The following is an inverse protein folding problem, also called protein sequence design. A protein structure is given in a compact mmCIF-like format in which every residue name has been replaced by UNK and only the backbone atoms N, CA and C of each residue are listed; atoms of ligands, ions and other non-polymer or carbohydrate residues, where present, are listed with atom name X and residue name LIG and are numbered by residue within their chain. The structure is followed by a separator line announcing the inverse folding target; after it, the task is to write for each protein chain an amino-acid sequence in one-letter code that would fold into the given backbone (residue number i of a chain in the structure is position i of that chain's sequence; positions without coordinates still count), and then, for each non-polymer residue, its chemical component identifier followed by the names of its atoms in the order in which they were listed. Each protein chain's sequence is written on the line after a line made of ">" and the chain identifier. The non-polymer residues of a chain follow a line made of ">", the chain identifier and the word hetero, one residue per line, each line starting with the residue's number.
data_IF_486533658353
#
_entry.id   IF_486533658353
#
_cell.length_a   1.000
_cell.length_b   1.000
_cell.length_c   1.000
_cell.angle_alpha   90.00
_cell.angle_beta   90.00
_cell.angle_gamma   90.00
#
_symmetry.space_group_name_H-M   'P 1'
#
loop_
_entity.id
_entity.type
_entity.pdbx_description
1 polymer ?
#
# COMPACT_ATOMS: atom_id res chain seq x y z
N UNK A 1 -18.87 -0.38 -41.81
CA UNK A 1 -19.01 0.51 -41.81
C UNK A 1 -19.42 1.03 -40.27
N UNK A 2 -18.75 2.63 -40.08
CA UNK A 2 -18.21 3.02 -38.94
C UNK A 2 -19.49 3.81 -38.77
N UNK A 3 -20.01 3.26 -37.49
CA UNK A 3 -20.85 3.61 -36.33
C UNK A 3 -20.99 5.33 -36.14
N UNK A 4 -21.74 6.53 -36.21
CA UNK A 4 -21.71 7.77 -36.01
C UNK A 4 -20.87 7.93 -34.81
N UNK A 5 -21.26 6.84 -33.52
CA UNK A 5 -20.55 7.27 -32.24
C UNK A 5 -19.07 6.90 -32.65
N UNK A 6 -18.50 6.00 -33.34
CA UNK A 6 -17.31 5.76 -33.21
C UNK A 6 -16.19 6.93 -34.38
N UNK A 7 -17.21 7.62 -34.80
CA UNK A 7 -16.46 8.33 -35.11
C UNK A 7 -16.16 9.78 -34.92
N UNK A 8 -16.88 10.29 -34.15
CA UNK A 8 -17.28 11.18 -32.79
C UNK A 8 -15.75 10.81 -31.85
N UNK A 9 -15.76 9.67 -31.07
CA UNK A 9 -14.91 9.22 -30.26
C UNK A 9 -13.32 9.20 -30.96
N UNK A 10 -13.15 9.06 -31.84
CA UNK A 10 -12.20 9.17 -32.75
C UNK A 10 -11.44 10.54 -33.12
N UNK A 11 -12.51 11.37 -33.35
CA UNK A 11 -12.10 13.02 -33.46
C UNK A 11 -11.71 12.82 -35.05
N UNK A 12 -12.37 12.21 -35.97
CA UNK A 12 -12.13 11.84 -37.46
C UNK A 12 -13.34 11.79 -38.02
N UNK A 13 -13.35 12.71 -39.50
CA UNK A 13 -14.39 12.88 -40.10
C UNK A 13 -14.38 11.04 -41.23
N UNK A 14 -15.66 11.17 -41.81
CA UNK A 14 -16.00 10.20 -42.15
C UNK A 14 -14.59 9.69 -43.71
N UNK A 15 -14.48 10.83 -44.17
CA UNK A 15 -13.52 10.46 -45.27
C UNK A 15 -11.83 9.87 -44.55
N UNK A 16 -11.52 10.90 -43.59
CA UNK A 16 -10.59 10.29 -43.11
C UNK A 16 -10.29 9.18 -42.62
N UNK A 17 -11.38 8.47 -41.91
CA UNK A 17 -11.81 7.28 -41.24
C UNK A 17 -11.42 6.18 -42.91
N UNK A 18 -12.24 6.13 -43.44
CA UNK A 18 -12.63 5.50 -44.68
C UNK A 18 -10.66 5.31 -45.02
N UNK A 19 -10.19 6.70 -45.55
CA UNK A 19 -8.61 6.33 -46.15
C UNK A 19 -7.79 5.64 -45.41
N UNK A 20 -7.90 6.22 -43.48
CA UNK A 20 -7.03 5.32 -42.59
C UNK A 20 -7.49 3.64 -42.79
N UNK A 21 -8.72 3.52 -42.73
CA UNK A 21 -8.79 2.13 -43.08
C UNK A 21 -8.54 1.36 -44.08
N UNK A 22 -8.58 1.59 -45.43
CA UNK A 22 -8.11 1.59 -46.38
C UNK A 22 -6.59 1.37 -46.12
N UNK A 23 -5.51 1.82 -45.69
CA UNK A 23 -4.23 1.69 -45.58
C UNK A 23 -3.90 0.61 -44.48
N UNK A 24 -4.84 0.76 -43.46
CA UNK A 24 -4.89 -0.74 -42.76
C UNK A 24 -5.02 -1.92 -43.50
N UNK A 25 -6.09 -1.82 -43.99
CA UNK A 25 -6.56 -3.48 -44.83
C UNK A 25 -5.56 -3.57 -45.78
N UNK A 26 -4.90 -2.63 -46.59
CA UNK A 26 -3.78 -2.79 -47.32
C UNK A 26 -2.51 -3.80 -46.40
N UNK A 27 -2.21 -3.05 -44.82
CA UNK A 27 -1.25 -3.87 -44.19
C UNK A 27 -1.35 -5.01 -43.67
N UNK A 28 -2.76 -5.30 -43.37
CA UNK A 28 -3.40 -6.72 -42.95
C UNK A 28 -3.06 -7.65 -44.26
N UNK A 29 -3.07 -7.55 -45.44
CA UNK A 29 -3.47 -7.94 -46.68
C UNK A 29 -1.85 -8.43 -47.02
N UNK A 30 -0.93 -7.68 -46.80
CA UNK A 30 0.42 -7.95 -46.93
C UNK A 30 1.27 -8.71 -45.49
N UNK A 31 0.47 -8.58 -44.42
CA UNK A 31 0.99 -9.33 -43.45
C UNK A 31 0.47 -10.73 -43.55
N UNK A 32 -0.48 -11.01 -44.43
CA UNK A 32 -1.32 -12.47 -44.34
C UNK A 32 -0.05 -13.44 -45.85
N UNK A 33 0.13 -12.19 -46.39
CA UNK A 33 1.08 -12.47 -47.72
C UNK A 33 2.19 -12.82 -47.69
N UNK A 34 2.86 -12.22 -45.94
CA UNK A 34 4.69 -11.74 -45.67
C UNK A 34 4.76 -13.30 -44.13
N UNK A 35 3.57 -13.67 -43.35
CA UNK A 35 3.65 -13.92 -42.20
C UNK A 35 4.48 -13.99 -41.51
N UNK A 36 4.44 -12.29 -41.07
CA UNK A 36 5.55 -11.09 -39.92
C UNK A 36 4.56 -12.22 -38.25
N UNK A 37 5.47 -11.93 -37.51
CA UNK A 37 5.78 -12.55 -36.22
C UNK A 37 4.02 -11.92 -35.86
N UNK A 38 3.78 -10.71 -35.93
CA UNK A 38 2.59 -9.64 -35.53
C UNK A 38 0.94 -10.47 -36.74
N UNK A 39 1.41 -11.42 -37.24
CA UNK A 39 0.38 -11.88 -37.96
C UNK A 39 -0.38 -13.04 -36.77
N UNK A 40 0.69 -13.50 -36.11
CA UNK A 40 0.07 -15.14 -35.28
C UNK A 40 -0.75 -14.86 -34.11
N UNK A 41 -0.78 -13.68 -33.33
CA UNK A 41 -1.74 -13.37 -32.29
C UNK A 41 -3.00 -12.77 -33.66
N UNK A 42 -3.13 -12.49 -34.54
CA UNK A 42 -4.74 -12.36 -35.47
C UNK A 42 -5.09 -13.52 -35.46
N UNK A 43 -4.42 -14.40 -36.37
CA UNK A 43 -4.22 -15.97 -36.48
C UNK A 43 -5.00 -17.00 -35.27
N UNK A 44 -4.30 -16.64 -34.32
CA UNK A 44 -4.90 -17.23 -33.20
C UNK A 44 -6.46 -16.90 -32.69
N UNK A 45 -6.93 -15.52 -32.73
CA UNK A 45 -8.00 -14.96 -32.25
C UNK A 45 -8.79 -14.92 -33.60
N UNK A 46 -8.55 -15.24 -34.39
CA UNK A 46 -9.43 -15.97 -36.07
C UNK A 46 -9.87 -17.65 -35.12
N UNK A 47 -9.43 -17.96 -34.68
CA UNK A 47 -9.31 -19.34 -34.26
C UNK A 47 -10.70 -19.70 -33.29
N UNK A 48 -10.36 -18.19 -32.70
CA UNK A 48 -11.54 -18.04 -31.73
C UNK A 48 -12.49 -18.02 -31.55
N UNK A 49 -12.70 -17.31 -32.92
CA UNK A 49 -14.20 -16.91 -33.68
C UNK A 49 -14.62 -15.13 -33.94
N UNK A 50 -15.24 -15.38 -34.74
CA UNK A 50 -15.11 -13.76 -34.94
C UNK A 50 -15.17 -12.95 -34.30
N UNK A 51 -15.88 -12.73 -33.42
CA UNK A 51 -15.92 -11.90 -31.92
C UNK A 51 -14.72 -11.56 -31.83
N UNK A 52 -13.48 -12.44 -31.54
CA UNK A 52 -12.36 -12.84 -30.98
C UNK A 52 -11.38 -11.67 -32.13
N UNK A 53 -11.89 -12.07 -33.21
CA UNK A 53 -10.97 -11.33 -34.49
C UNK A 53 -11.43 -9.92 -34.49
N UNK A 54 -12.56 -9.16 -34.54
CA UNK A 54 -13.03 -8.38 -34.65
C UNK A 54 -12.31 -7.30 -33.69
N UNK A 55 -12.44 -7.87 -32.37
CA UNK A 55 -12.00 -6.92 -30.91
C UNK A 55 -10.34 -6.50 -31.21
N UNK A 56 -9.60 -7.62 -31.93
CA UNK A 56 -8.13 -7.91 -32.16
C UNK A 56 -8.29 -6.67 -33.22
N UNK A 57 -8.62 -7.02 -34.43
CA UNK A 57 -8.28 -5.82 -35.24
C UNK A 57 -9.05 -4.09 -35.26
N UNK A 58 -9.93 -4.22 -34.05
CA UNK A 58 -10.73 -2.82 -33.97
C UNK A 58 -9.36 -2.06 -32.97
N UNK A 59 -8.47 -3.05 -31.93
CA UNK A 59 -7.55 -2.74 -31.53
C UNK A 59 -6.41 -2.45 -31.95
N UNK A 60 -5.78 -3.31 -33.20
CA UNK A 60 -4.67 -3.09 -33.72
C UNK A 60 -4.64 -1.63 -34.72
N UNK A 61 -5.95 -1.11 -35.44
CA UNK A 61 -6.58 0.02 -36.02
C UNK A 61 -6.14 1.26 -35.29
N UNK A 62 -6.71 1.41 -33.78
CA UNK A 62 -6.60 2.25 -33.41
C UNK A 62 -5.13 2.24 -32.62
N UNK A 63 -4.35 1.29 -32.60
CA UNK A 63 -2.97 1.94 -32.32
C UNK A 63 -2.52 2.43 -33.70
N UNK A 64 -2.65 2.10 -34.66
CA UNK A 64 -2.04 2.29 -35.99
C UNK A 64 -2.53 3.70 -35.98
N UNK A 65 -3.85 4.04 -36.01
CA UNK A 65 -4.29 5.35 -35.95
C UNK A 65 -3.79 6.50 -35.33
N UNK A 66 -3.26 5.74 -33.77
CA UNK A 66 -2.59 6.85 -32.27
C UNK A 66 -1.25 6.74 -32.95
N UNK A 67 -0.88 5.87 -33.05
CA UNK A 67 0.58 6.04 -33.53
C UNK A 67 1.05 6.97 -35.14
N UNK A 68 0.09 7.10 -35.77
CA UNK A 68 0.70 7.74 -37.15
C UNK A 68 0.22 9.44 -36.63
N UNK A 69 -0.47 9.46 -35.67
CA UNK A 69 -0.76 10.87 -35.23
C UNK A 69 0.76 11.82 -34.52
N UNK A 70 1.59 10.99 -34.05
CA UNK A 70 2.43 11.47 -33.34
C UNK A 70 3.81 11.32 -34.07
N UNK A 71 4.82 12.36 -34.41
CA UNK A 71 5.90 12.27 -34.78
C UNK A 71 7.18 12.00 -34.37
N UNK A 72 7.73 11.45 -34.66
CA UNK A 72 9.24 10.35 -34.47
C UNK A 72 9.62 11.45 -32.78
N UNK A 73 9.53 12.57 -32.62
CA UNK A 73 10.19 12.93 -31.29
C UNK A 73 9.13 13.23 -30.24
N UNK A 74 7.66 13.23 -30.81
CA UNK A 74 6.50 12.94 -29.68
C UNK A 74 6.52 11.50 -28.94
N UNK A 75 7.08 10.74 -30.04
CA UNK A 75 6.80 9.27 -29.46
C UNK A 75 8.05 8.84 -28.67
N UNK A 76 9.25 9.66 -29.13
CA UNK A 76 10.32 9.71 -28.11
C UNK A 76 10.45 10.43 -26.73
N UNK A 77 9.59 11.23 -26.96
CA UNK A 77 8.98 12.38 -25.98
C UNK A 77 8.47 11.21 -25.17
N UNK A 78 7.38 10.64 -25.69
CA UNK A 78 6.31 10.23 -24.59
C UNK A 78 6.80 8.58 -24.06
N UNK A 79 7.66 7.82 -24.98
CA UNK A 79 9.20 6.90 -24.44
C UNK A 79 9.63 7.26 -23.01
N UNK A 80 10.03 7.95 -23.11
CA UNK A 80 11.19 9.02 -22.30
C UNK A 80 10.45 9.30 -20.65
N UNK A 81 9.20 10.02 -21.48
CA UNK A 81 8.39 10.28 -19.86
C UNK A 81 7.74 9.05 -19.48
N UNK A 82 7.38 8.11 -19.89
CA UNK A 82 6.99 6.87 -19.78
C UNK A 82 8.04 5.93 -18.95
N UNK A 83 9.07 6.27 -19.70
CA UNK A 83 10.52 5.17 -18.44
C UNK A 83 10.51 4.71 -17.55
N UNK A 84 10.25 3.78 -17.31
CA UNK A 84 9.45 3.59 -15.79
C UNK A 84 11.31 2.71 -14.92
N UNK A 85 12.26 2.92 -16.16
CA UNK A 85 13.70 1.29 -15.59
C UNK A 85 14.11 2.07 -14.60
N UNK A 86 14.31 3.77 -14.14
CA UNK A 86 14.83 4.69 -13.53
C UNK A 86 14.15 4.88 -12.35
N UNK A 87 13.91 4.42 -11.66
CA UNK A 87 12.46 4.89 -10.65
C UNK A 87 13.09 6.02 -9.88
N UNK A 88 14.51 6.14 -9.59
CA UNK A 88 15.25 7.06 -8.79
C UNK A 88 14.78 8.00 -9.36
N UNK A 89 14.51 8.24 -10.53
CA UNK A 89 14.37 9.30 -10.98
C UNK A 89 13.71 10.16 -11.66
N UNK A 90 11.95 9.06 -10.99
CA UNK A 90 10.73 9.66 -10.75
C UNK A 90 10.21 10.79 -10.11
N UNK A 91 10.91 11.01 -8.97
CA UNK A 91 11.08 12.11 -8.37
C UNK A 91 11.64 13.09 -8.09
N UNK A 92 12.15 14.24 -8.98
CA UNK A 92 13.16 15.03 -9.47
C UNK A 92 13.33 15.67 -7.87
N UNK A 93 11.89 16.57 -8.03
CA UNK A 93 11.70 17.29 -5.85
C UNK A 93 12.77 16.82 -5.03
N UNK A 94 12.56 15.19 -4.77
CA UNK A 94 13.49 14.80 -3.69
C UNK A 94 14.60 14.51 -4.09
N UNK A 95 15.00 14.64 -5.07
CA UNK A 95 16.72 14.63 -5.05
C UNK A 95 17.17 15.97 -5.14
N UNK A 96 16.77 16.86 -4.74
CA UNK A 96 17.45 18.16 -4.64
C UNK A 96 17.50 18.59 -3.27
N UNK A 97 16.63 17.44 -2.47
CA UNK A 97 17.20 17.40 -0.79
C UNK A 97 17.77 16.95 -0.24
N UNK A 98 18.98 16.82 0.34
CA UNK A 98 19.76 16.34 0.99
C UNK A 98 18.93 15.30 2.24
N UNK A 99 18.91 13.85 2.04
CA UNK A 99 17.78 13.20 2.87
C UNK A 99 18.84 12.55 3.78
N UNK A 100 18.45 12.38 5.00
CA UNK A 100 18.99 11.36 5.86
C UNK A 100 18.17 9.94 6.22
N UNK A 101 18.68 8.74 6.16
CA UNK A 101 17.16 7.88 6.27
C UNK A 101 17.85 7.03 7.78
N UNK A 102 16.63 6.69 8.51
CA UNK A 102 17.09 6.21 9.23
C UNK A 102 16.48 5.05 9.61
N UNK A 103 16.86 3.69 9.30
CA UNK A 103 16.26 2.76 9.30
C UNK A 103 15.96 1.58 11.13
N UNK A 104 15.30 1.71 11.34
CA UNK A 104 14.66 1.17 12.57
C UNK A 104 14.52 -0.29 12.30
N UNK A 105 15.23 -1.14 12.73
CA UNK A 105 15.05 -2.33 11.92
C UNK A 105 15.11 -4.07 13.39
N UNK A 106 14.09 -4.52 13.30
CA UNK A 106 14.03 -5.57 14.94
C UNK A 106 12.87 -5.87 14.73
N UNK A 107 12.41 -7.15 15.41
CA UNK A 107 10.97 -7.97 15.76
C UNK A 107 10.16 -7.00 15.91
N UNK A 108 8.87 -7.58 15.85
CA UNK A 108 7.73 -7.50 16.70
C UNK A 108 8.13 -6.91 18.65
N UNK A 109 7.34 -5.67 18.86
CA UNK A 109 7.38 -5.30 20.00
C UNK A 109 9.00 -5.23 20.74
N UNK A 110 9.49 -4.29 19.68
CA UNK A 110 11.43 -3.86 19.93
C UNK A 110 11.43 -2.96 20.31
N UNK A 111 10.13 -2.01 19.78
CA UNK A 111 10.26 -0.30 20.18
C UNK A 111 10.70 0.61 19.19
N UNK A 112 10.57 -0.05 17.70
CA UNK A 112 11.52 0.09 16.77
C UNK A 112 10.46 1.57 15.99
N UNK A 113 9.18 1.59 16.28
CA UNK A 113 7.98 2.05 15.35
C UNK A 113 8.45 3.50 16.84
N UNK A 114 8.09 3.31 17.88
CA UNK A 114 8.41 4.28 19.01
C UNK A 114 9.35 5.33 19.14
N UNK A 115 10.56 5.22 18.96
CA UNK A 115 11.63 5.64 18.62
C UNK A 115 11.47 6.72 17.17
N UNK A 116 10.98 6.05 16.17
CA UNK A 116 10.97 6.83 14.83
C UNK A 116 9.75 8.06 15.41
N UNK A 117 8.50 7.65 15.68
CA UNK A 117 7.49 8.46 16.62
C UNK A 117 7.82 9.70 17.47
N UNK A 118 8.68 9.47 18.48
CA UNK A 118 9.44 10.04 19.25
C UNK A 118 10.19 11.61 18.50
N UNK A 119 10.55 10.92 17.45
CA UNK A 119 11.86 11.82 16.50
C UNK A 119 10.62 12.47 16.17
N UNK A 120 9.22 12.65 15.20
CA UNK A 120 8.25 13.01 14.87
C UNK A 120 7.82 13.72 15.40
N UNK A 121 7.88 13.64 16.65
CA UNK A 121 6.93 14.20 18.09
C UNK A 121 7.82 15.70 18.32
N UNK A 122 9.21 15.59 17.70
CA UNK A 122 10.08 16.82 18.11
C UNK A 122 10.03 17.92 17.28
N UNK A 123 9.49 17.88 15.86
CA UNK A 123 9.76 18.59 14.84
C UNK A 123 8.37 19.52 15.02
N UNK A 124 8.36 20.59 14.46
CA UNK A 124 7.08 21.26 13.94
C UNK A 124 6.39 20.57 13.03
N UNK A 125 7.24 19.95 11.76
CA UNK A 125 6.92 19.90 10.11
C UNK A 125 7.18 17.78 10.09
N UNK A 126 6.08 17.25 10.21
CA UNK A 126 6.35 15.93 9.80
C UNK A 126 4.79 14.93 9.42
N UNK A 127 5.44 13.65 9.06
CA UNK A 127 4.51 13.45 8.67
C UNK A 127 4.42 11.40 9.07
N UNK A 128 3.45 10.76 9.15
CA UNK A 128 3.43 9.38 9.64
C UNK A 128 2.61 8.61 8.23
N UNK A 129 3.24 7.82 7.89
CA UNK A 129 2.56 6.72 6.93
C UNK A 129 2.35 5.57 7.50
N UNK A 130 1.33 5.16 7.96
CA UNK A 130 0.86 3.70 8.18
C UNK A 130 0.16 2.44 7.61
N UNK A 131 0.82 1.24 7.25
CA UNK A 131 -0.35 0.15 6.30
C UNK A 131 -1.60 -0.05 6.98
N UNK A 132 -2.18 0.63 7.46
CA UNK A 132 -3.55 0.44 8.24
C UNK A 132 -4.14 1.77 8.92
N UNK A 133 -5.53 2.31 8.42
CA UNK A 133 -6.09 3.47 9.16
C UNK A 133 -6.10 3.49 10.56
N UNK A 134 -6.22 2.45 11.33
CA UNK A 134 -5.77 2.30 12.67
C UNK A 134 -4.49 2.87 13.20
N UNK A 135 -3.75 2.45 12.48
CA UNK A 135 -2.64 3.17 12.85
C UNK A 135 -2.55 4.08 12.87
N UNK A 136 -3.00 5.07 11.30
CA UNK A 136 -2.81 6.54 11.13
C UNK A 136 -3.78 7.33 12.19
N UNK A 137 -4.57 6.70 12.67
CA UNK A 137 -6.32 6.68 13.96
C UNK A 137 -4.94 7.24 14.78
N UNK A 138 -4.81 6.51 15.41
CA UNK A 138 -3.79 6.10 16.83
C UNK A 138 -2.91 7.20 16.84
N UNK A 139 -1.57 7.23 15.71
CA UNK A 139 -0.83 8.51 15.59
C UNK A 139 -1.57 9.92 15.37
N UNK A 140 -2.76 9.94 14.38
CA UNK A 140 -3.13 11.72 14.90
C UNK A 140 -3.67 11.96 15.88
N UNK A 141 -4.44 10.92 16.48
CA UNK A 141 -4.86 11.07 17.94
C UNK A 141 -3.83 11.63 19.26
N UNK A 142 -2.51 10.59 18.90
CA UNK A 142 -1.19 10.95 19.71
C UNK A 142 -0.77 12.47 19.81
N UNK A 143 -0.71 12.56 18.50
CA UNK A 143 0.14 13.85 17.78
C UNK A 143 -1.19 15.06 18.44
N UNK A 144 -2.51 15.02 18.15
CA UNK A 144 -2.89 15.77 18.62
C UNK A 144 -3.30 16.19 20.45
N UNK A 145 -3.24 14.77 20.66
CA UNK A 145 -3.06 15.39 22.71
C UNK A 145 -1.52 15.69 22.79
N UNK A 146 -0.45 15.59 21.96
CA UNK A 146 0.53 16.02 22.32
C UNK A 146 0.60 17.78 22.14
N UNK A 147 -0.29 18.41 21.86
CA UNK A 147 -0.99 20.08 21.63
C UNK A 147 -0.19 20.04 20.32
N UNK A 148 0.00 19.24 18.79
CA UNK A 148 0.28 19.38 17.59
C UNK A 148 -0.47 18.89 16.54
N UNK A 149 -1.02 20.03 16.11
CA UNK A 149 -2.02 19.58 15.20
C UNK A 149 -1.90 18.85 13.74
N UNK A 150 -2.59 17.97 13.60
CA UNK A 150 -1.91 16.51 13.08
C UNK A 150 -3.75 16.71 11.97
N UNK A 151 -3.35 16.61 10.30
CA UNK A 151 -4.17 16.22 9.73
C UNK A 151 -4.25 14.21 9.40
N UNK A 152 -5.46 14.02 9.43
CA UNK A 152 -5.57 12.49 9.15
C UNK A 152 -5.97 12.50 7.84
N UNK A 153 -5.30 11.43 7.15
CA UNK A 153 -6.05 11.16 5.51
C UNK A 153 -5.39 9.75 5.30
N UNK A 154 -6.92 9.17 5.14
CA UNK A 154 -7.15 7.61 4.49
C UNK A 154 -7.80 7.51 3.34
N UNK A 155 -8.29 6.33 2.86
CA UNK A 155 -8.80 6.33 1.65
C UNK A 155 -10.36 6.28 2.10
N UNK A 156 -10.58 6.62 3.24
CA UNK A 156 -12.25 6.37 3.69
C UNK A 156 -12.47 8.16 4.29
N UNK A 157 -11.71 8.55 5.41
CA UNK A 157 -11.42 9.62 5.76
C UNK A 157 -10.34 10.75 5.54
N UNK A 158 -10.94 12.06 5.73
CA UNK A 158 -10.04 13.13 5.47
C UNK A 158 -10.21 14.09 7.13
N UNK A 159 -9.54 13.97 8.05
CA UNK A 159 -9.69 15.08 8.63
C UNK A 159 -8.45 16.28 9.03
N UNK A 160 -9.00 17.69 8.56
CA UNK A 160 -8.07 18.80 8.64
C UNK A 160 -8.06 19.72 9.73
N UNK A 161 -6.95 20.25 10.64
CA UNK A 161 -7.33 20.67 11.58
C UNK A 161 -7.76 22.31 10.74
N UNK A 162 -8.39 23.13 11.18
CA UNK A 162 -8.56 24.95 11.20
C UNK A 162 -7.05 25.12 10.17
N UNK A 163 -7.80 25.92 9.59
CA UNK A 163 -7.14 26.92 8.24
C UNK A 163 -5.48 27.06 9.06
N UNK A 164 -4.71 26.33 7.81
CA UNK A 164 -3.32 27.12 7.85
C UNK A 164 -2.01 26.36 8.60
N UNK A 165 -2.59 25.58 9.81
CA UNK A 165 -1.95 25.30 11.15
C UNK A 165 -1.77 23.67 10.77
N UNK A 166 -1.41 23.13 10.17
CA UNK A 166 -1.50 21.56 9.56
C UNK A 166 -0.01 21.30 9.28
N UNK A 167 0.74 21.20 10.14
CA UNK A 167 2.13 20.68 9.59
C UNK A 167 2.24 19.57 9.80
N UNK A 168 1.53 19.25 10.52
CA UNK A 168 1.69 17.47 10.69
C UNK A 168 0.89 16.79 10.45
N UNK A 169 1.25 15.40 9.65
CA UNK A 169 0.31 14.39 9.15
C UNK A 169 0.25 13.21 9.31
N UNK A 170 -0.74 12.23 9.44
CA UNK A 170 -0.78 10.78 9.68
C UNK A 170 -1.87 10.67 8.36
N UNK A 171 -1.31 9.47 7.64
CA UNK A 171 -1.88 8.79 6.53
C UNK A 171 -1.50 7.44 6.45
N UNK A 172 -2.24 6.81 5.63
CA UNK A 172 -2.07 5.51 4.85
C UNK A 172 -1.17 5.49 3.94
N UNK A 173 -0.41 4.63 3.70
CA UNK A 173 1.23 4.74 2.56
C UNK A 173 0.14 5.53 1.52
N UNK A 174 -0.56 4.67 0.94
CA UNK A 174 -1.34 5.28 -0.71
C UNK A 174 -1.73 6.46 -0.65
N UNK A 175 -2.06 7.26 0.55
CA UNK A 175 -2.73 8.57 0.52
C UNK A 175 -1.43 9.54 0.52
N UNK A 176 -0.05 9.63 0.86
CA UNK A 176 1.04 10.27 1.18
C UNK A 176 1.27 11.19 -0.04
N UNK A 177 1.08 12.13 0.53
CA UNK A 177 0.85 13.79 0.17
C UNK A 177 2.60 14.28 -0.49
N UNK A 178 3.15 14.20 -1.86
CA UNK A 178 4.26 13.48 -2.30
C UNK A 178 4.42 15.31 -2.93
N UNK A 179 3.53 16.21 -2.39
CA UNK A 179 3.70 17.49 -3.11
C UNK A 179 4.15 18.92 -1.92
N UNK A 180 3.92 17.91 -0.51
CA UNK A 180 4.31 19.05 0.99
C UNK A 180 5.56 18.21 1.19
N UNK A 181 6.44 19.45 1.90
CA UNK A 181 7.54 19.47 2.63
C UNK A 181 7.46 18.81 3.77
N UNK A 182 8.45 18.15 4.45
CA UNK A 182 8.85 18.04 5.83
C UNK A 182 9.71 17.74 6.48
N UNK A 183 9.91 18.25 7.63
CA UNK A 183 11.49 17.56 8.49
C UNK A 183 11.68 16.51 8.17
N UNK A 184 10.77 15.58 9.11
CA UNK A 184 10.87 14.08 9.08
C UNK A 184 9.67 13.45 8.37
N UNK A 185 10.04 12.29 8.23
CA UNK A 185 8.79 11.62 7.89
C UNK A 185 8.90 10.47 8.40
N UNK A 186 8.07 9.78 9.01
CA UNK A 186 7.86 7.83 9.64
C UNK A 186 7.38 7.11 8.30
N UNK A 187 7.47 6.09 8.14
CA UNK A 187 7.48 5.19 7.12
C UNK A 187 7.43 3.63 7.94
N UNK A 188 5.83 3.34 7.89
CA UNK A 188 5.80 1.93 8.98
C UNK A 188 5.66 1.33 8.15
N UNK A 189 6.28 -0.47 8.33
CA UNK A 189 6.49 -1.31 8.36
C UNK A 189 7.29 -1.93 6.79
N UNK A 190 7.69 -1.25 6.43
CA UNK A 190 8.98 -1.22 5.36
C UNK A 190 8.96 -2.22 4.21
N UNK A 191 8.66 -3.91 4.91
CA UNK A 191 8.69 -4.63 4.35
C UNK A 191 7.72 -4.94 3.55
N UNK A 192 6.77 -4.02 3.99
CA UNK A 192 5.46 -3.99 3.14
C UNK A 192 6.11 -4.01 1.07
N UNK A 193 7.06 -2.97 1.09
CA UNK A 193 7.49 -2.57 -0.37
C UNK A 193 7.50 -3.85 -0.90
N UNK A 194 7.54 -5.16 -0.85
CA UNK A 194 7.68 -6.47 -1.43
C UNK A 194 6.15 -6.92 -1.47
N UNK A 195 5.41 -6.55 -0.99
CA UNK A 195 3.74 -7.25 -0.96
C UNK A 195 3.48 -6.60 -2.52
N UNK A 196 2.83 -7.86 -3.10
CA UNK A 196 2.41 -7.79 -4.35
C UNK A 196 1.36 -7.02 -4.85
N UNK A 197 0.63 -6.55 -3.96
CA UNK A 197 -0.54 -5.08 -4.72
C UNK A 197 -0.42 -4.00 -3.86
N UNK A 198 0.56 -4.13 -2.95
CA UNK A 198 0.60 -2.87 -2.60
C UNK A 198 2.11 -2.29 -2.36
N UNK A 199 2.81 -3.10 -2.40
CA UNK A 199 4.29 -2.26 -2.34
C UNK A 199 4.90 -1.40 -3.09
N UNK A 200 3.73 -1.05 -4.27
CA UNK A 200 3.93 0.31 -4.79
C UNK A 200 3.39 1.58 -4.23
N UNK A 201 2.98 1.22 -3.02
CA UNK A 201 2.48 2.78 -2.04
C UNK A 201 4.01 2.94 -1.69
N UNK A 202 5.02 1.94 -0.78
CA UNK A 202 6.04 2.18 0.03
C UNK A 202 7.17 2.47 -0.94
N UNK A 203 7.21 2.09 -2.39
CA UNK A 203 7.91 2.51 -3.18
C UNK A 203 7.74 3.90 -3.63
N UNK A 204 6.58 4.19 -3.79
CA UNK A 204 5.99 5.58 -3.76
C UNK A 204 6.48 6.73 -3.13
N UNK A 205 5.88 6.33 -1.78
CA UNK A 205 6.16 7.00 -0.46
C UNK A 205 8.05 7.43 -0.28
N UNK A 206 8.85 6.28 -0.53
CA UNK A 206 9.77 6.66 -0.25
C UNK A 206 10.83 7.47 -1.28
N UNK A 207 10.15 6.89 -2.39
CA UNK A 207 11.12 7.68 -3.60
C UNK A 207 10.84 9.24 -3.55
N UNK A 208 9.24 9.53 -3.39
CA UNK A 208 8.47 10.77 -4.07
C UNK A 208 8.51 11.64 -2.47
N UNK A 209 8.47 11.10 -1.10
CA UNK A 209 8.43 12.20 -0.07
C UNK A 209 9.42 12.95 -0.10
N UNK A 210 9.03 14.33 0.36
CA UNK A 210 9.92 15.49 0.19
C UNK A 210 10.10 15.86 2.09
N UNK A 211 11.11 15.25 1.97
CA UNK A 211 11.66 14.92 3.66
C UNK A 211 13.10 15.16 3.96
N UNK A 212 13.45 15.79 4.78
CA UNK A 212 14.92 16.35 5.14
C UNK A 212 15.59 14.33 5.80
N UNK A 213 15.00 14.26 6.86
CA UNK A 213 14.75 13.15 7.20
C UNK A 213 13.70 12.07 7.48
N UNK A 214 13.97 10.69 7.05
CA UNK A 214 13.16 9.47 6.76
C UNK A 214 13.25 8.48 8.01
N UNK A 215 12.18 8.19 8.53
CA UNK A 215 12.96 7.14 8.99
C UNK A 215 11.92 5.74 9.06
N UNK A 216 12.44 4.82 8.44
CA UNK A 216 11.74 3.22 8.39
C UNK A 216 11.85 2.55 8.94
N UNK A 217 10.62 2.40 9.45
CA UNK A 217 10.51 0.78 10.56
C UNK A 217 9.87 -0.41 9.87
N UNK A 218 10.67 -1.83 10.21
CA UNK A 218 10.51 -2.49 9.83
C UNK A 218 11.15 -3.74 10.25
N UNK A 219 11.34 -4.45 9.24
CA UNK A 219 12.26 -6.39 9.50
C UNK A 219 13.45 -5.74 8.66
N UNK A 220 14.65 -6.43 9.34
CA UNK A 220 15.86 -6.70 9.14
C UNK A 220 15.83 -6.89 7.75
N UNK A 221 15.50 -7.90 7.09
CA UNK A 221 15.57 -8.66 6.10
C UNK A 221 15.28 -7.32 4.77
N UNK A 222 14.60 -5.94 4.90
CA UNK A 222 14.92 -5.31 3.99
C UNK A 222 15.98 -4.42 4.17
N UNK A 223 17.00 -4.32 5.07
CA UNK A 223 18.25 -3.35 5.06
C UNK A 223 18.80 -3.58 3.47
N UNK A 224 19.31 -4.92 3.08
CA UNK A 224 19.99 -4.67 1.85
C UNK A 224 19.51 -3.62 0.65
N UNK A 225 18.35 -4.12 0.64
CA UNK A 225 17.09 -3.47 -0.88
C UNK A 225 17.25 -2.05 0.13
N UNK A 226 17.05 -1.51 0.71
CA UNK A 226 16.67 0.07 1.25
C UNK A 226 18.28 0.61 0.77
N UNK A 227 19.45 0.33 1.32
CA UNK A 227 20.89 0.34 0.68
C UNK A 227 20.92 0.69 -0.53
N UNK A 228 20.18 -0.07 -1.17
CA UNK A 228 21.10 0.21 -2.32
C UNK A 228 20.07 0.72 -3.51
N UNK A 229 18.90 1.38 -2.79
CA UNK A 229 17.82 2.38 -3.10
C UNK A 229 18.59 3.25 -2.68
N UNK A 230 18.78 3.78 -1.42
CA UNK A 230 19.62 5.25 -0.99
C UNK A 230 21.29 5.12 -1.58
N UNK A 231 21.79 4.08 -2.37
CA UNK A 231 22.79 4.46 -2.91
C UNK A 231 22.32 4.92 -4.13
N UNK A 232 21.64 4.83 -5.22
CA UNK A 232 21.20 5.13 -6.15
C UNK A 232 20.26 6.16 -6.00
N UNK A 233 20.07 6.50 -5.23
CA UNK A 233 19.27 8.11 -4.61
C UNK A 233 20.40 8.67 -4.23
N UNK A 234 21.13 8.90 -3.76
CA UNK A 234 22.36 9.57 -3.30
C UNK A 234 22.14 10.12 -1.59
N UNK A 235 21.13 8.93 -1.19
CA UNK A 235 20.28 9.20 -0.04
C UNK A 235 21.58 8.36 1.68
N UNK A 236 21.80 9.55 2.57
CA UNK A 236 22.34 8.94 3.36
C UNK A 236 21.46 8.03 4.43
N UNK A 237 22.37 6.53 4.98
CA UNK A 237 21.23 5.60 5.36
C UNK A 237 22.13 5.20 6.88
N UNK A 238 21.55 5.55 7.87
CA UNK A 238 21.82 5.15 9.56
C UNK A 238 20.99 3.61 9.55
N UNK A 239 21.60 2.85 10.57
CA UNK A 239 20.49 1.50 10.69
C UNK A 239 20.99 1.13 11.75
N UNK A 240 19.84 1.13 13.01
CA UNK A 240 19.01 0.62 14.13
C UNK A 240 18.63 -0.22 14.46
N UNK A 241 19.55 -1.26 14.76
CA UNK A 241 18.82 -2.70 15.12
C UNK A 241 18.42 -2.63 16.74
N UNK A 242 16.91 -3.51 16.39
CA UNK A 242 16.51 -3.31 18.23
C UNK A 242 16.07 -5.10 18.49
N UNK A 243 16.39 -5.30 19.93
CA UNK A 243 16.12 -6.66 20.11
C UNK A 243 14.53 -6.56 20.39
N UNK A 244 13.63 -8.21 20.70
CA UNK A 244 12.57 -7.78 21.13
C UNK A 244 12.64 -7.70 22.94
N UNK A 245 11.57 -6.60 23.27
CA UNK A 245 11.84 -6.30 24.67
C UNK A 245 11.32 -7.56 25.37
N UNK A 246 10.56 -8.07 25.29
CA UNK A 246 10.22 -9.35 25.77
C UNK A 246 10.49 -10.66 24.99
N UNK A 247 10.83 -12.36 25.47
CA UNK A 247 11.07 -12.88 24.61
C UNK A 247 9.92 -14.11 24.36
N UNK A 248 9.55 -14.03 23.53
CA UNK A 248 8.82 -15.18 22.48
C UNK A 248 9.27 -16.57 23.06
N UNK A 249 8.52 -17.47 23.22
CA UNK A 249 8.75 -18.64 24.41
C UNK A 249 7.18 -19.52 23.21
N UNK A 250 7.84 -20.75 22.52
CA UNK A 250 7.05 -21.47 22.13
C UNK A 250 6.81 -23.14 22.90
N UNK A 251 5.89 -23.03 23.85
CA UNK A 251 5.74 -23.93 25.09
C UNK A 251 5.83 -25.27 24.45
N UNK A 252 6.12 -26.27 25.21
CA UNK A 252 6.51 -27.70 24.76
C UNK A 252 5.28 -28.27 24.67
N UNK A 253 4.04 -28.01 25.47
CA UNK A 253 2.61 -28.51 25.28
C UNK A 253 1.30 -27.81 24.82
N UNK A 254 0.94 -27.96 24.27
CA UNK A 254 -0.20 -27.53 23.67
C UNK A 254 -1.27 -27.56 24.72
N UNK A 255 -2.32 -27.03 24.65
CA UNK A 255 -3.66 -26.41 25.09
C UNK A 255 -4.54 -28.23 25.19
N UNK A 256 -4.21 -28.54 23.97
CA UNK A 256 -5.08 -29.84 23.89
C UNK A 256 -6.66 -29.53 23.68
N UNK A 257 -7.22 -28.68 23.61
CA UNK A 257 -9.06 -28.08 23.58
C UNK A 257 -9.16 -28.25 24.86
N UNK A 258 -8.27 -27.53 26.02
CA UNK A 258 -8.49 -27.90 27.37
C UNK A 258 -8.45 -26.08 28.26
N UNK A 259 -9.87 -25.28 27.27
CA UNK A 259 -9.88 -23.89 27.31
C UNK A 259 -9.64 -23.59 28.72
N UNK A 260 -10.24 -24.51 29.68
CA UNK A 260 -10.06 -24.41 31.55
C UNK A 260 -9.13 -23.68 31.87
N UNK A 261 -7.75 -24.06 30.75
CA UNK A 261 -6.30 -23.71 31.48
C UNK A 261 -6.17 -22.53 31.16
N UNK A 262 -6.94 -21.91 30.16
CA UNK A 262 -6.53 -20.14 29.73
C UNK A 262 -6.30 -19.23 30.74
N UNK A 263 -5.14 -18.62 31.27
CA UNK A 263 -5.03 -17.71 31.93
C UNK A 263 -5.41 -16.35 31.64
N UNK A 264 -5.61 -15.14 31.96
CA UNK A 264 -5.99 -13.88 31.88
C UNK A 264 -5.05 -13.26 31.02
N UNK A 265 -5.35 -12.86 29.86
CA UNK A 265 -4.32 -12.10 29.17
C UNK A 265 -4.08 -12.91 28.01
N UNK A 266 -4.51 -14.29 27.41
CA UNK A 266 -4.77 -15.33 26.82
C UNK A 266 -5.38 -14.81 25.42
N UNK A 267 -4.90 -14.95 24.14
CA UNK A 267 -5.58 -14.65 23.22
C UNK A 267 -5.51 -15.92 22.17
N UNK A 268 -6.62 -16.23 21.73
CA UNK A 268 -6.57 -17.45 20.80
C UNK A 268 -6.94 -17.04 19.39
N UNK A 269 -5.71 -17.21 18.46
CA UNK A 269 -5.88 -17.36 17.17
C UNK A 269 -6.45 -18.02 16.18
N UNK A 270 -7.99 -17.88 15.55
CA UNK A 270 -8.65 -18.51 14.48
C UNK A 270 -8.78 -17.99 13.28
N UNK A 271 -8.95 -18.81 12.16
CA UNK A 271 -9.07 -18.21 10.65
C UNK A 271 -10.14 -17.65 9.92
N UNK A 272 -11.42 -18.23 10.61
CA UNK A 272 -12.68 -17.84 10.00
C UNK A 272 -13.38 -17.19 11.18
N UNK A 273 -14.32 -16.47 10.49
CA UNK A 273 -15.19 -15.19 11.44
C UNK A 273 -16.10 -16.29 11.87
N UNK A 274 -16.61 -17.27 11.88
CA UNK A 274 -17.86 -18.49 12.57
C UNK A 274 -16.68 -19.40 13.01
N UNK A 275 -15.70 -19.76 13.07
CA UNK A 275 -14.91 -20.23 14.16
C UNK A 275 -14.72 -19.22 15.29
N UNK A 276 -14.14 -18.10 15.13
CA UNK A 276 -13.82 -16.86 16.49
C UNK A 276 -15.48 -17.09 17.35
N UNK A 277 -15.81 -16.79 16.34
CA UNK A 277 -17.85 -16.75 17.34
C UNK A 277 -17.36 -18.01 17.81
N UNK A 278 -17.43 -19.19 17.16
CA UNK A 278 -17.59 -20.49 18.20
C UNK A 278 -16.87 -20.38 19.36
N UNK A 279 -15.62 -20.46 19.32
CA UNK A 279 -14.32 -20.49 19.88
C UNK A 279 -14.84 -19.03 21.00
N UNK A 280 -15.51 -18.52 21.02
CA UNK A 280 -15.76 -17.08 22.07
C UNK A 280 -16.64 -17.61 23.08
N UNK A 281 -17.80 -18.60 22.03
CA UNK A 281 -19.03 -19.10 23.43
C UNK A 281 -18.84 -20.13 24.40
N UNK A 282 -17.79 -21.03 23.49
CA UNK A 282 -17.45 -21.92 23.81
C UNK A 282 -16.15 -21.99 25.39
N UNK A 283 -15.21 -20.86 24.72
CA UNK A 283 -14.31 -20.27 25.93
C UNK A 283 -15.15 -19.09 27.12
N UNK A 284 -16.27 -18.73 26.84
CA UNK A 284 -17.21 -18.17 28.53
C UNK A 284 -18.07 -19.28 28.28
N UNK A 285 -18.50 -20.10 27.70
CA UNK A 285 -19.23 -21.34 28.23
C UNK A 285 -18.48 -22.33 29.44
N UNK A 286 -17.80 -22.32 29.41
CA UNK A 286 -16.18 -23.59 29.84
C UNK A 286 -15.55 -22.27 30.99
N UNK A 287 -15.21 -21.47 31.01
CA UNK A 287 -14.84 -20.27 31.47
C UNK A 287 -15.35 -19.23 32.43
N UNK A 288 -16.53 -19.82 32.47
CA UNK A 288 -17.16 -18.22 32.87
C UNK A 288 -17.31 -17.08 32.85
N UNK A 289 -15.93 -16.61 31.92
CA UNK A 289 -15.44 -15.42 31.70
C UNK A 289 -16.07 -14.83 30.38
N UNK A 290 -15.76 -13.39 30.54
CA UNK A 290 -15.82 -12.74 28.85
C UNK A 290 -14.91 -12.79 28.14
N UNK A 291 -15.03 -12.67 26.63
CA UNK A 291 -14.04 -12.56 25.62
C UNK A 291 -14.42 -11.61 25.07
N UNK A 292 -13.04 -10.45 24.43
CA UNK A 292 -13.42 -9.64 23.39
C UNK A 292 -13.11 -10.32 22.08
N UNK A 293 -13.44 -9.76 20.87
CA UNK A 293 -13.13 -10.38 19.82
C UNK A 293 -12.45 -9.08 18.43
N UNK A 294 -11.95 -9.98 17.70
CA UNK A 294 -11.14 -9.09 16.71
C UNK A 294 -10.77 -9.80 15.24
N UNK A 295 -11.23 -9.09 14.09
CA UNK A 295 -11.06 -10.08 12.70
C UNK A 295 -11.24 -8.84 11.81
N UNK A 296 -10.56 -9.48 10.68
CA UNK A 296 -10.57 -7.97 9.59
C UNK A 296 -11.62 -7.35 9.25
N UNK A 297 -12.91 -7.74 8.94
CA UNK A 297 -14.08 -7.53 8.66
C UNK A 297 -14.53 -6.39 9.76
N UNK A 298 -14.57 -6.28 11.27
CA UNK A 298 -15.33 -5.79 11.97
C UNK A 298 -14.85 -4.10 11.45
N UNK A 299 -15.67 -3.03 11.66
CA UNK A 299 -15.55 -1.21 11.76
C UNK A 299 -14.28 -1.45 12.61
N UNK A 300 -13.56 -0.40 12.09
CA UNK A 300 -12.04 0.13 13.22
C UNK A 300 -12.58 0.54 14.39
N UNK A 301 -13.80 1.48 14.61
CA UNK A 301 -13.86 1.72 15.89
C UNK A 301 -14.30 0.78 16.75
N UNK A 302 -15.54 -0.34 16.38
CA UNK A 302 -15.21 -1.45 17.24
C UNK A 302 -14.09 -2.17 17.48
N UNK A 303 -13.41 -2.35 16.13
CA UNK A 303 -11.81 -3.24 16.54
C UNK A 303 -11.21 -2.81 17.88
N UNK A 304 -10.67 -1.10 17.58
CA UNK A 304 -10.16 -0.26 19.11
C UNK A 304 -10.82 -0.54 20.27
N UNK A 305 -12.50 -0.52 20.51
CA UNK A 305 -13.20 -0.93 21.69
C UNK A 305 -13.14 -2.16 22.14
N UNK A 306 -13.21 -3.19 21.08
CA UNK A 306 -12.67 -4.67 21.65
C UNK A 306 -11.29 -4.59 22.27
N UNK A 307 -10.14 -3.81 21.49
CA UNK A 307 -9.02 -3.68 22.06
C UNK A 307 -8.92 -3.10 23.80
N UNK A 308 -9.49 -1.95 23.78
CA UNK A 308 -9.56 -1.73 24.97
C UNK A 308 -10.39 -2.25 26.51
N UNK A 309 -11.31 -3.23 25.82
CA UNK A 309 -11.96 -4.09 26.58
C UNK A 309 -11.06 -5.26 26.82
N UNK A 310 -10.07 -5.72 26.06
CA UNK A 310 -9.07 -6.72 26.82
C UNK A 310 -7.94 -6.02 27.58
N UNK A 311 -7.52 -4.85 27.10
CA UNK A 311 -6.51 -4.35 27.42
C UNK A 311 -6.52 -3.86 29.20
N UNK A 312 -7.71 -3.46 29.17
CA UNK A 312 -8.79 -2.68 30.44
C UNK A 312 -8.75 -3.76 31.76
N UNK A 313 -7.57 -3.55 32.92
CA UNK A 313 -7.25 -4.81 33.76
C UNK A 313 -8.84 -4.77 34.64
N UNK A 314 -9.52 -3.89 34.82
CA UNK A 314 -10.65 -3.63 35.70
C UNK A 314 -11.73 -4.17 35.12
N UNK A 315 -12.05 -4.66 34.09
CA UNK A 315 -13.24 -5.07 33.50
C UNK A 315 -12.78 -6.54 33.17
N UNK A 316 -14.14 -7.33 33.37
CA UNK A 316 -14.53 -9.04 33.19
C UNK A 316 -13.68 -9.45 31.61
N UNK A 317 -13.44 -8.97 30.84
CA UNK A 317 -13.21 -9.26 29.35
C UNK A 317 -11.31 -10.00 29.91
N UNK A 318 -11.22 -11.18 30.28
CA UNK A 318 -10.17 -12.13 30.60
C UNK A 318 -9.58 -12.57 28.83
N UNK A 319 -10.07 -12.80 28.17
CA UNK A 319 -9.51 -13.59 26.62
C UNK A 319 -9.84 -12.46 25.78
N UNK A 320 -9.34 -13.00 24.22
CA UNK A 320 -9.27 -12.20 23.11
C UNK A 320 -9.07 -13.61 22.51
N UNK A 321 -10.63 -13.55 21.81
CA UNK A 321 -10.53 -14.33 20.81
C UNK A 321 -10.61 -13.94 19.31
N UNK A 322 -9.19 -14.15 18.08
CA UNK A 322 -9.13 -13.04 17.00
C UNK A 322 -8.62 -13.95 15.46
N UNK A 323 -9.24 -13.02 14.79
CA UNK A 323 -8.10 -13.29 13.08
C UNK A 323 -6.46 -12.72 13.32
N UNK A 324 -6.16 -13.72 12.71
CA UNK A 324 -4.67 -12.77 12.24
C UNK A 324 -4.32 -11.13 12.15
N UNK A 325 -5.35 -10.38 12.07
CA UNK A 325 -5.73 -8.86 11.89
C UNK A 325 -4.88 -8.58 13.09
N UNK A 326 -5.47 -9.46 14.39
CA UNK A 326 -4.14 -8.76 15.46
C UNK A 326 -2.77 -8.66 15.05
N UNK A 327 -2.10 -9.42 14.41
CA UNK A 327 -0.78 -9.47 13.81
C UNK A 327 -0.52 -7.72 13.51
N UNK A 328 -1.40 -7.11 12.95
CA UNK A 328 -0.80 -5.64 12.85
C UNK A 328 -2.12 -4.46 13.11
N UNK A 329 -1.32 -3.17 13.58
CA UNK A 329 -2.40 -2.28 13.70
C UNK A 329 -3.10 -2.35 14.93
N UNK A 330 -3.00 -3.43 16.30
CA UNK A 330 -3.49 -3.58 17.46
C UNK A 330 -2.25 -3.24 18.29
N UNK A 331 -2.55 -2.44 19.45
CA UNK A 331 -1.59 -2.51 20.62
C UNK A 331 -2.50 -3.41 21.95
N UNK A 332 -1.72 -4.62 22.24
CA UNK A 332 -2.92 -5.43 23.26
C UNK A 332 -2.19 -5.75 23.90
#
# INVERSE_FOLDING_TARGET
>A
MAEPELLKSLQLSREEFDREWLLFERKIELWTRRSPPELQPLLNDAKRGKSALKGRLQQLFYDELYGSRFTTAELENQKEVADLRYPAEWYPATREIPRTIHMHVGPTNSGKTYHALKRLEEVDSGIYLGPLRLLAHEVYTRLNAAGKPCALITGEEQRMPDEDSAHMYSCTVEMAPLNTKFDVAVIDEIQMISHPDRGWAWTQAFLGLQAKEIHLCGEARTVPLMRELCALAGDKVHVHEYNRLTPLQVQPQSLNGKLERLEKGDCIVAFSVLGIHALRREVERRTGKKCAIVYGSLPPETRAQQARLFNDPENDYDYLVASDAIGMGLNL
#
